data_IF_132497040681
#
_entry.id   IF_132497040681
#
_cell.length_a   1.000
_cell.length_b   1.000
_cell.length_c   1.000
_cell.angle_alpha   90.00
_cell.angle_beta   90.00
_cell.angle_gamma   90.00
#
_symmetry.space_group_name_H-M   'P 1'
#
loop_
_entity.id
_entity.type
_entity.pdbx_description
1 polymer ?
2 polymer ?
3 non-polymer ?
4 water ?
#
# COMPACT_ATOMS: atom_id res chain seq x y z
N UNK A 1 -9.91 9.61 -20.41
CA UNK A 1 -8.81 8.68 -20.44
C UNK A 1 -8.86 7.74 -19.25
N UNK A 2 -8.81 6.49 -19.50
CA UNK A 2 -8.85 5.54 -18.40
C UNK A 2 -7.45 5.18 -17.93
N UNK A 3 -7.27 4.90 -16.64
CA UNK A 3 -5.95 4.47 -16.18
C UNK A 3 -5.54 3.22 -16.91
N UNK A 4 -4.29 3.10 -17.32
CA UNK A 4 -3.90 1.95 -18.12
C UNK A 4 -3.56 0.72 -17.28
N UNK A 5 -4.58 -0.08 -16.98
CA UNK A 5 -4.35 -1.26 -16.17
C UNK A 5 -3.65 -2.36 -16.94
N UNK A 6 -3.56 -2.26 -18.26
CA UNK A 6 -2.78 -3.22 -19.03
C UNK A 6 -1.29 -3.05 -18.83
N UNK A 7 -0.85 -1.98 -18.17
CA UNK A 7 0.55 -1.76 -17.89
C UNK A 7 0.88 -2.23 -16.48
N UNK A 8 1.93 -3.03 -16.36
CA UNK A 8 2.29 -3.62 -15.08
C UNK A 8 2.76 -2.57 -14.09
N UNK A 9 3.43 -1.52 -14.57
CA UNK A 9 3.93 -0.45 -13.71
C UNK A 9 3.43 0.89 -14.23
N UNK A 10 3.08 1.80 -13.31
CA UNK A 10 2.75 3.18 -13.63
C UNK A 10 3.84 4.15 -13.19
N UNK A 11 4.98 3.66 -12.71
CA UNK A 11 5.97 4.57 -12.12
C UNK A 11 6.40 5.62 -13.12
N UNK A 12 6.58 5.24 -14.38
CA UNK A 12 7.12 6.17 -15.36
C UNK A 12 6.07 7.11 -15.92
N UNK A 13 4.79 6.78 -15.78
CA UNK A 13 3.70 7.62 -16.30
C UNK A 13 3.16 8.61 -15.29
N UNK A 14 3.43 8.40 -14.00
CA UNK A 14 2.87 9.21 -12.94
C UNK A 14 3.87 10.30 -12.56
N UNK A 15 3.36 11.52 -12.36
CA UNK A 15 4.17 12.64 -11.89
C UNK A 15 4.36 12.55 -10.38
N UNK A 16 3.28 12.59 -9.63
CA UNK A 16 3.35 12.44 -8.18
C UNK A 16 2.01 12.00 -7.63
N UNK A 17 2.05 11.55 -6.39
CA UNK A 17 0.86 11.50 -5.55
C UNK A 17 0.62 12.91 -5.00
N UNK A 18 -0.59 13.43 -5.18
CA UNK A 18 -0.96 14.76 -4.71
C UNK A 18 -1.41 14.76 -3.26
N UNK A 19 -2.21 13.77 -2.86
CA UNK A 19 -2.68 13.69 -1.47
C UNK A 19 -3.23 12.29 -1.24
N UNK A 20 -3.23 11.89 0.03
CA UNK A 20 -3.86 10.66 0.51
C UNK A 20 -4.85 11.07 1.58
N UNK A 21 -6.06 10.52 1.50
CA UNK A 21 -7.10 10.84 2.47
C UNK A 21 -7.80 9.55 2.85
N UNK A 22 -8.65 9.63 3.87
CA UNK A 22 -9.27 8.44 4.45
C UNK A 22 -10.79 8.52 4.31
N UNK A 23 -11.37 7.45 3.77
CA UNK A 23 -12.80 7.32 3.68
C UNK A 23 -13.40 6.99 5.05
N UNK A 24 -14.73 7.11 5.14
CA UNK A 24 -15.45 6.85 6.38
C UNK A 24 -15.20 5.44 6.90
N UNK A 25 -15.08 4.46 6.00
CA UNK A 25 -14.85 3.06 6.37
C UNK A 25 -13.39 2.78 6.67
N UNK A 26 -12.56 3.81 6.70
CA UNK A 26 -11.18 3.66 7.05
C UNK A 26 -10.23 3.38 5.92
N UNK A 27 -10.73 3.11 4.71
CA UNK A 27 -9.85 2.87 3.59
C UNK A 27 -9.16 4.16 3.16
N UNK A 28 -7.91 4.05 2.74
CA UNK A 28 -7.14 5.18 2.22
C UNK A 28 -7.27 5.25 0.70
N UNK A 29 -7.44 6.47 0.18
CA UNK A 29 -7.46 6.74 -1.24
C UNK A 29 -6.38 7.77 -1.55
N UNK A 30 -5.90 7.73 -2.79
CA UNK A 30 -4.80 8.58 -3.24
C UNK A 30 -5.15 9.23 -4.57
N UNK A 31 -4.93 10.54 -4.65
CA UNK A 31 -5.13 11.29 -5.87
C UNK A 31 -3.78 11.45 -6.54
N UNK A 32 -3.67 11.00 -7.78
CA UNK A 32 -2.40 11.06 -8.47
C UNK A 32 -2.52 11.99 -9.68
N UNK A 33 -1.41 12.68 -9.90
CA UNK A 33 -1.20 13.52 -11.07
C UNK A 33 -0.32 12.78 -12.07
N UNK A 34 -0.84 12.57 -13.27
CA UNK A 34 -0.08 11.89 -14.32
C UNK A 34 0.82 12.87 -15.05
N UNK A 35 1.87 12.32 -15.66
CA UNK A 35 2.78 13.19 -16.41
C UNK A 35 2.08 13.91 -17.56
N UNK A 36 1.00 13.32 -18.10
CA UNK A 36 0.26 13.92 -19.22
C UNK A 36 -0.78 14.94 -18.76
N UNK A 37 -0.81 15.28 -17.46
CA UNK A 37 -1.67 16.30 -16.92
C UNK A 37 -2.94 15.77 -16.26
N UNK A 38 -3.38 14.58 -16.65
CA UNK A 38 -4.62 14.05 -16.10
C UNK A 38 -4.47 13.75 -14.61
N UNK A 39 -5.61 13.65 -13.93
CA UNK A 39 -5.63 13.24 -12.54
C UNK A 39 -6.58 12.08 -12.41
N UNK A 40 -6.27 11.20 -11.45
CA UNK A 40 -7.18 10.14 -11.08
C UNK A 40 -6.96 9.80 -9.62
N UNK A 41 -7.98 9.20 -9.04
CA UNK A 41 -7.96 8.81 -7.64
C UNK A 41 -8.21 7.32 -7.55
N UNK A 42 -7.45 6.66 -6.67
CA UNK A 42 -7.50 5.21 -6.53
C UNK A 42 -7.47 4.82 -5.06
N UNK A 43 -8.04 3.68 -4.75
CA UNK A 43 -7.74 3.03 -3.47
C UNK A 43 -6.23 2.85 -3.37
N UNK A 44 -5.69 3.06 -2.17
CA UNK A 44 -4.25 2.98 -2.03
C UNK A 44 -3.70 1.63 -2.47
N UNK A 45 -4.46 0.54 -2.30
CA UNK A 45 -3.93 -0.76 -2.70
C UNK A 45 -3.56 -0.77 -4.18
N UNK A 46 -4.29 -0.03 -5.00
CA UNK A 46 -3.97 0.06 -6.42
C UNK A 46 -2.63 0.73 -6.60
N UNK A 47 -2.41 1.83 -5.88
CA UNK A 47 -1.15 2.55 -5.97
C UNK A 47 0.01 1.69 -5.47
N UNK A 48 -0.21 0.89 -4.42
CA UNK A 48 0.83 -0.02 -3.95
C UNK A 48 1.29 -0.95 -5.05
N UNK A 49 0.36 -1.42 -5.89
CA UNK A 49 0.70 -2.34 -6.95
C UNK A 49 1.26 -1.66 -8.20
N UNK A 50 0.87 -0.43 -8.50
CA UNK A 50 1.26 0.19 -9.76
C UNK A 50 2.41 1.19 -9.65
N UNK A 51 2.49 1.93 -8.54
CA UNK A 51 3.57 2.90 -8.42
C UNK A 51 3.89 3.13 -6.95
N UNK A 52 4.38 2.09 -6.28
CA UNK A 52 4.65 2.22 -4.84
C UNK A 52 5.71 3.26 -4.56
N UNK A 53 6.68 3.46 -5.46
CA UNK A 53 7.75 4.39 -5.17
C UNK A 53 7.22 5.83 -5.14
N UNK A 54 6.16 6.12 -5.89
CA UNK A 54 5.57 7.46 -5.82
C UNK A 54 4.90 7.71 -4.48
N UNK A 55 4.24 6.69 -3.92
CA UNK A 55 3.55 6.93 -2.66
C UNK A 55 4.58 6.95 -1.51
N UNK A 56 5.69 6.19 -1.63
CA UNK A 56 6.76 6.29 -0.64
C UNK A 56 7.38 7.68 -0.65
N UNK A 57 7.61 8.22 -1.85
CA UNK A 57 8.13 9.58 -1.95
C UNK A 57 7.21 10.57 -1.23
N UNK A 58 5.91 10.41 -1.42
CA UNK A 58 4.93 11.29 -0.83
C UNK A 58 4.92 11.15 0.69
N UNK A 59 4.93 9.93 1.20
CA UNK A 59 4.90 9.76 2.65
C UNK A 59 6.18 10.32 3.27
N UNK A 60 7.33 10.06 2.66
CA UNK A 60 8.57 10.56 3.25
C UNK A 60 8.68 12.06 3.18
N UNK A 61 7.99 12.71 2.22
CA UNK A 61 7.91 14.17 2.22
C UNK A 61 7.05 14.72 3.34
N UNK A 62 6.34 13.86 4.06
CA UNK A 62 5.44 14.26 5.14
C UNK A 62 5.86 13.67 6.47
N UNK A 63 7.07 13.13 6.58
CA UNK A 63 7.51 12.41 7.77
C UNK A 63 7.84 13.43 8.84
N UNK A 64 7.53 13.08 10.09
CA UNK A 64 7.87 13.92 11.24
C UNK A 64 8.39 13.03 12.36
N UNK A 65 9.49 13.44 12.99
CA UNK A 65 10.04 12.70 14.10
C UNK A 65 9.84 13.49 15.37
N UNK A 66 9.46 12.81 16.44
CA UNK A 66 9.14 13.45 17.70
C UNK A 66 10.42 13.81 18.45
N UNK B 1 23.85 -15.19 9.76
CA UNK B 1 22.79 -15.09 8.78
C UNK B 1 22.72 -13.67 8.26
N UNK B 2 23.25 -13.47 7.05
CA UNK B 2 23.39 -12.18 6.38
C UNK B 2 22.19 -11.91 5.46
N UNK B 3 21.83 -10.64 5.25
CA UNK B 3 20.73 -10.34 4.33
C UNK B 3 21.06 -10.75 2.91
N UNK B 4 20.08 -11.22 2.14
CA UNK B 4 20.34 -11.60 0.74
C UNK B 4 20.32 -10.40 -0.18
N UNK B 5 21.43 -9.66 -0.15
CA UNK B 5 21.48 -8.41 -0.89
C UNK B 5 21.36 -8.60 -2.39
N UNK B 6 21.72 -9.77 -2.92
CA UNK B 6 21.62 -10.00 -4.35
C UNK B 6 20.20 -10.25 -4.79
N UNK B 7 19.33 -10.70 -3.89
CA UNK B 7 17.95 -10.99 -4.27
C UNK B 7 17.20 -9.69 -4.54
N UNK B 8 16.47 -9.66 -5.65
CA UNK B 8 15.86 -8.39 -6.06
C UNK B 8 14.74 -7.97 -5.12
N UNK B 9 13.96 -8.92 -4.61
CA UNK B 9 12.84 -8.63 -3.73
C UNK B 9 12.99 -9.33 -2.39
N UNK B 10 12.69 -8.61 -1.32
CA UNK B 10 12.65 -9.17 0.03
C UNK B 10 11.22 -9.29 0.58
N UNK B 11 10.20 -9.00 -0.23
CA UNK B 11 8.86 -8.93 0.31
C UNK B 11 8.47 -10.23 0.98
N UNK B 12 8.83 -11.37 0.39
CA UNK B 12 8.41 -12.65 0.95
C UNK B 12 9.20 -13.06 2.19
N UNK B 13 10.29 -12.34 2.50
CA UNK B 13 11.20 -12.73 3.56
C UNK B 13 11.08 -11.85 4.80
N UNK B 14 10.38 -10.73 4.70
CA UNK B 14 10.32 -9.72 5.73
C UNK B 14 8.95 -9.78 6.40
N UNK B 15 8.95 -9.77 7.73
CA UNK B 15 7.72 -9.65 8.50
C UNK B 15 7.19 -8.22 8.45
N UNK B 16 7.98 -7.26 8.92
CA UNK B 16 7.51 -5.91 8.94
C UNK B 16 8.71 -5.00 9.07
N UNK B 17 8.49 -3.74 8.73
CA UNK B 17 9.38 -2.68 9.16
C UNK B 17 8.96 -2.30 10.58
N UNK B 18 9.91 -2.31 11.51
CA UNK B 18 9.64 -2.00 12.91
C UNK B 18 9.71 -0.51 13.19
N UNK B 19 10.72 0.16 12.66
CA UNK B 19 10.89 1.59 12.86
C UNK B 19 11.56 2.20 11.64
N UNK B 20 11.29 3.49 11.42
CA UNK B 20 12.10 4.35 10.58
C UNK B 20 12.60 5.49 11.46
N UNK B 21 13.89 5.80 11.35
CA UNK B 21 14.54 6.81 12.17
C UNK B 21 15.39 7.66 11.25
N UNK B 22 15.75 8.85 11.72
CA UNK B 22 16.57 9.76 10.94
C UNK B 22 17.87 9.99 11.67
N UNK B 23 18.98 9.69 11.00
CA UNK B 23 20.29 9.93 11.57
C UNK B 23 20.62 11.41 11.52
N UNK B 24 21.65 11.81 12.26
CA UNK B 24 22.01 13.22 12.34
C UNK B 24 22.19 13.83 10.96
N UNK B 25 22.87 13.11 10.06
CA UNK B 25 23.12 13.64 8.71
C UNK B 25 21.86 13.79 7.88
N UNK B 26 20.73 13.29 8.35
CA UNK B 26 19.48 13.40 7.62
C UNK B 26 19.03 12.11 6.96
N UNK B 27 19.91 11.11 6.85
CA UNK B 27 19.55 9.84 6.21
C UNK B 27 18.45 9.15 7.02
N UNK B 28 17.53 8.49 6.31
CA UNK B 28 16.52 7.66 6.95
C UNK B 28 16.99 6.21 6.94
N UNK B 29 16.85 5.52 8.07
CA UNK B 29 17.19 4.11 8.18
C UNK B 29 15.98 3.37 8.74
N UNK B 30 15.85 2.13 8.32
CA UNK B 30 14.70 1.31 8.64
C UNK B 30 15.18 0.05 9.33
N UNK B 31 14.56 -0.26 10.46
CA UNK B 31 14.83 -1.50 11.19
C UNK B 31 13.77 -2.50 10.79
N UNK B 32 14.17 -3.65 10.31
CA UNK B 32 13.18 -4.60 9.79
C UNK B 32 13.29 -5.92 10.53
N UNK B 33 12.14 -6.56 10.69
CA UNK B 33 12.05 -7.86 11.32
C UNK B 33 11.77 -8.86 10.22
N UNK B 34 12.64 -9.85 10.13
CA UNK B 34 12.49 -10.87 9.12
C UNK B 34 11.51 -11.94 9.62
N UNK B 35 10.97 -12.71 8.68
CA UNK B 35 10.05 -13.77 9.07
C UNK B 35 10.73 -14.85 9.91
N UNK B 36 12.05 -14.95 9.91
CA UNK B 36 12.73 -15.90 10.77
C UNK B 36 13.00 -15.35 12.14
N UNK B 37 12.54 -14.13 12.44
CA UNK B 37 12.72 -13.52 13.73
C UNK B 37 13.97 -12.67 13.90
N UNK B 38 14.86 -12.66 12.92
CA UNK B 38 16.04 -11.81 12.98
C UNK B 38 15.66 -10.37 12.65
N UNK B 39 16.48 -9.44 13.14
CA UNK B 39 16.29 -8.01 12.88
C UNK B 39 17.57 -7.47 12.25
N UNK B 40 17.41 -6.56 11.28
CA UNK B 40 18.57 -5.90 10.69
C UNK B 40 18.14 -4.50 10.32
N UNK B 41 19.14 -3.62 10.08
CA UNK B 41 18.90 -2.21 9.80
C UNK B 41 19.49 -1.86 8.46
N UNK B 42 18.74 -1.09 7.67
CA UNK B 42 19.15 -0.72 6.32
C UNK B 42 18.77 0.71 6.02
N UNK B 43 19.60 1.36 5.21
CA UNK B 43 19.21 2.62 4.58
C UNK B 43 17.84 2.46 3.93
N UNK B 44 16.96 3.45 4.12
CA UNK B 44 15.65 3.38 3.48
C UNK B 44 15.75 3.18 1.98
N UNK B 45 16.79 3.73 1.35
CA UNK B 45 16.93 3.59 -0.09
C UNK B 45 16.95 2.12 -0.47
N UNK B 46 17.61 1.28 0.34
CA UNK B 46 17.65 -0.13 0.06
C UNK B 46 16.27 -0.73 0.24
N UNK B 47 15.59 -0.33 1.32
CA UNK B 47 14.26 -0.89 1.58
C UNK B 47 13.28 -0.53 0.45
N UNK B 48 13.38 0.68 -0.11
CA UNK B 48 12.55 1.04 -1.26
C UNK B 48 12.72 0.04 -2.39
N UNK B 49 13.97 -0.40 -2.60
CA UNK B 49 14.29 -1.34 -3.68
C UNK B 49 13.78 -2.74 -3.34
N UNK B 50 13.94 -3.17 -2.09
CA UNK B 50 13.77 -4.57 -1.75
C UNK B 50 12.37 -4.94 -1.28
N UNK B 51 11.74 -4.10 -0.47
CA UNK B 51 10.42 -4.44 0.06
C UNK B 51 9.63 -3.17 0.27
N UNK B 52 9.35 -2.45 -0.81
CA UNK B 52 8.56 -1.22 -0.67
C UNK B 52 7.19 -1.44 -0.05
N UNK B 53 6.53 -2.57 -0.29
CA UNK B 53 5.23 -2.74 0.35
C UNK B 53 5.34 -2.79 1.86
N UNK B 54 6.45 -3.28 2.40
CA UNK B 54 6.58 -3.32 3.85
C UNK B 54 6.75 -1.92 4.42
N UNK B 55 7.49 -1.05 3.75
CA UNK B 55 7.66 0.28 4.32
C UNK B 55 6.39 1.07 4.14
N UNK B 56 5.61 0.78 3.08
CA UNK B 56 4.30 1.41 2.92
C UNK B 56 3.37 1.01 4.05
N UNK B 57 3.36 -0.26 4.39
CA UNK B 57 2.56 -0.77 5.52
C UNK B 57 2.89 -0.03 6.80
N UNK B 58 4.19 0.14 7.06
CA UNK B 58 4.61 0.90 8.24
C UNK B 58 4.14 2.34 8.17
N UNK B 59 4.40 3.04 7.06
CA UNK B 59 4.00 4.43 6.97
C UNK B 59 2.49 4.60 7.11
N UNK B 60 1.70 3.71 6.52
CA UNK B 60 0.25 3.89 6.61
C UNK B 60 -0.27 3.58 8.01
N UNK B 61 0.47 2.80 8.81
CA UNK B 61 0.10 2.56 10.19
C UNK B 61 0.35 3.78 11.06
N UNK B 62 1.11 4.76 10.56
CA UNK B 62 1.50 5.92 11.34
C UNK B 62 1.09 7.21 10.66
N UNK B 63 0.10 7.17 9.79
CA UNK B 63 -0.43 8.40 9.22
C UNK B 63 -1.29 9.10 10.26
N UNK B 64 -1.13 10.42 10.34
CA UNK B 64 -1.93 11.26 11.20
C UNK B 64 -2.50 12.39 10.34
N UNK B 65 -3.82 12.49 10.30
CA UNK B 65 -4.48 13.59 9.60
C UNK B 65 -4.65 14.79 10.52
N UNK B 66 -4.22 15.95 10.03
CA UNK B 66 -4.30 17.19 10.80
C UNK B 66 -5.11 18.31 10.15
N UNK C 7 12.09 8.11 19.80
CA UNK C 7 11.62 9.18 18.92
C UNK C 7 10.72 8.61 17.83
N UNK C 8 9.41 8.59 18.09
CA UNK C 8 8.47 7.96 17.17
C UNK C 8 8.43 8.67 15.83
N UNK C 9 8.06 7.92 14.80
CA UNK C 9 7.90 8.44 13.45
C UNK C 9 6.43 8.48 13.09
N UNK C 10 6.01 9.55 12.44
CA UNK C 10 4.63 9.65 11.96
C UNK C 10 4.62 10.37 10.62
N UNK C 11 3.62 10.06 9.82
CA UNK C 11 3.42 10.67 8.52
C UNK C 11 2.26 11.65 8.69
N UNK C 12 2.53 12.95 8.61
CA UNK C 12 1.54 13.97 8.97
C UNK C 12 0.98 14.57 7.68
N UNK C 13 -0.33 14.33 7.46
CA UNK C 13 -1.00 14.72 6.23
C UNK C 13 -2.13 15.68 6.56
N UNK C 14 -2.16 16.81 5.88
CA UNK C 14 -3.24 17.77 6.10
C UNK C 14 -4.51 17.20 5.52
N UNK C 15 -5.58 17.23 6.30
CA UNK C 15 -6.87 16.76 5.82
C UNK C 15 -7.37 17.67 4.71
N UNK C 16 -7.95 17.07 3.67
CA UNK C 16 -8.60 17.80 2.59
C UNK C 16 -10.01 17.26 2.42
N UNK C 17 -10.93 18.07 1.92
CA UNK C 17 -12.28 17.52 1.62
C UNK C 17 -12.22 16.41 0.61
N UNK C 18 -13.04 15.38 0.84
CA UNK C 18 -12.98 14.24 -0.04
C UNK C 18 -13.43 14.57 -1.45
N UNK C 19 -14.25 15.61 -1.65
CA UNK C 19 -14.60 15.96 -3.02
C UNK C 19 -13.47 16.66 -3.80
N UNK C 20 -12.30 16.88 -3.21
CA UNK C 20 -11.09 17.17 -3.97
C UNK C 20 -10.56 15.92 -4.68
N UNK C 21 -10.93 14.74 -4.22
CA UNK C 21 -10.41 13.47 -4.70
C UNK C 21 -11.46 12.65 -5.44
N UNK C 22 -12.64 12.58 -4.90
CA UNK C 22 -13.59 11.56 -5.35
C UNK C 22 -14.12 11.81 -6.76
N UNK C 23 -14.22 13.04 -7.25
CA UNK C 23 -14.72 13.18 -8.62
C UNK C 23 -13.90 12.49 -9.67
N UNK C 24 -12.65 12.12 -9.35
CA UNK C 24 -11.73 11.48 -10.28
C UNK C 24 -11.47 10.04 -9.90
N UNK C 25 -12.34 9.46 -9.07
CA UNK C 25 -12.19 8.10 -8.54
C UNK C 25 -13.17 7.19 -9.26
N UNK C 26 -12.65 6.15 -9.89
CA UNK C 26 -13.50 5.12 -10.49
C UNK C 26 -13.78 4.08 -9.42
N UNK C 27 -14.99 4.13 -8.88
CA UNK C 27 -15.41 3.28 -7.77
C UNK C 27 -15.49 1.82 -8.16
N UNK C 28 -15.43 1.50 -9.44
CA UNK C 28 -15.54 0.10 -9.86
C UNK C 28 -14.20 -0.66 -9.79
N UNK C 29 -13.07 0.04 -9.73
CA UNK C 29 -11.77 -0.61 -9.92
C UNK C 29 -11.58 -1.75 -8.95
N UNK C 30 -11.87 -1.52 -7.67
CA UNK C 30 -11.58 -2.52 -6.66
C UNK C 30 -12.81 -3.33 -6.29
N UNK C 31 -13.71 -3.55 -7.25
CA UNK C 31 -14.71 -4.59 -7.08
C UNK C 31 -13.98 -5.93 -7.00
N UNK C 32 -14.17 -6.64 -5.90
CA UNK C 32 -13.49 -7.92 -5.72
C UNK C 32 -14.14 -8.94 -6.64
N UNK C 33 -13.33 -9.61 -7.45
CA UNK C 33 -13.88 -10.60 -8.35
C UNK C 33 -13.75 -12.00 -7.82
N UNK C 34 -12.63 -12.32 -7.17
CA UNK C 34 -12.44 -13.66 -6.64
C UNK C 34 -11.25 -13.66 -5.69
N UNK C 35 -11.31 -14.60 -4.75
CA UNK C 35 -10.17 -14.92 -3.90
C UNK C 35 -9.33 -15.97 -4.62
N UNK C 36 -8.06 -15.66 -4.83
CA UNK C 36 -7.15 -16.47 -5.62
C UNK C 36 -6.40 -17.50 -4.78
N UNK C 37 -5.84 -17.10 -3.63
CA UNK C 37 -5.11 -18.00 -2.75
C UNK C 37 -4.93 -17.29 -1.42
N UNK C 38 -4.30 -17.97 -0.47
CA UNK C 38 -4.01 -17.42 0.85
C UNK C 38 -2.54 -17.06 0.97
N UNK C 39 -2.24 -16.13 1.89
CA UNK C 39 -0.84 -15.87 2.23
C UNK C 39 -0.80 -15.45 3.69
N UNK C 40 -0.46 -16.40 4.55
CA UNK C 40 -0.50 -16.18 6.00
C UNK C 40 -1.93 -15.81 6.36
N UNK C 41 -2.17 -14.73 7.07
CA UNK C 41 -3.56 -14.39 7.40
C UNK C 41 -4.28 -13.70 6.25
N UNK C 42 -3.56 -13.32 5.18
CA UNK C 42 -4.13 -12.51 4.13
C UNK C 42 -4.65 -13.39 2.99
N UNK C 43 -5.43 -12.77 2.11
CA UNK C 43 -5.93 -13.41 0.91
C UNK C 43 -5.50 -12.62 -0.31
N UNK C 44 -5.01 -13.34 -1.33
CA UNK C 44 -4.76 -12.70 -2.61
C UNK C 44 -6.05 -12.59 -3.39
N UNK C 45 -6.43 -11.36 -3.76
CA UNK C 45 -7.69 -11.14 -4.46
C UNK C 45 -7.42 -10.55 -5.83
N UNK C 46 -8.32 -10.87 -6.77
CA UNK C 46 -8.38 -10.24 -8.08
C UNK C 46 -9.43 -9.15 -8.07
N UNK C 47 -9.03 -7.93 -8.37
CA UNK C 47 -9.97 -6.82 -8.52
C UNK C 47 -10.38 -6.67 -9.98
N UNK C 48 -11.57 -6.12 -10.18
CA UNK C 48 -12.13 -5.94 -11.52
C UNK C 48 -11.19 -5.19 -12.46
N UNK C 49 -10.48 -4.18 -11.99
CA UNK C 49 -9.59 -3.44 -12.85
C UNK C 49 -8.48 -4.31 -13.44
N UNK C 50 -8.19 -5.44 -12.82
CA UNK C 50 -7.21 -6.38 -13.34
C UNK C 50 -5.92 -6.31 -12.55
N UNK C 51 -6.05 -6.00 -11.27
CA UNK C 51 -4.95 -5.96 -10.33
C UNK C 51 -5.19 -7.05 -9.31
N UNK C 52 -4.13 -7.74 -8.92
CA UNK C 52 -4.16 -8.69 -7.82
C UNK C 52 -3.38 -8.12 -6.66
N UNK C 53 -3.87 -8.37 -5.43
CA UNK C 53 -3.21 -7.84 -4.26
C UNK C 53 -3.54 -8.66 -3.03
N UNK C 54 -2.64 -8.63 -2.05
CA UNK C 54 -2.90 -9.25 -0.76
C UNK C 54 -3.71 -8.32 0.14
N UNK C 55 -4.84 -8.81 0.61
CA UNK C 55 -5.74 -8.05 1.46
C UNK C 55 -5.94 -8.78 2.78
N UNK C 56 -5.91 -8.03 3.89
CA UNK C 56 -6.27 -8.60 5.17
C UNK C 56 -7.73 -9.03 5.18
N UNK C 57 -8.00 -10.20 5.77
CA UNK C 57 -9.36 -10.68 5.81
C UNK C 57 -10.30 -9.69 6.44
N UNK C 58 -9.88 -9.03 7.53
CA UNK C 58 -10.77 -8.13 8.22
C UNK C 58 -10.84 -6.76 7.56
N UNK C 59 -10.21 -6.60 6.38
CA UNK C 59 -10.34 -5.38 5.62
C UNK C 59 -11.00 -5.60 4.27
N UNK C 60 -11.39 -6.84 3.97
CA UNK C 60 -12.07 -7.09 2.70
C UNK C 60 -13.40 -6.35 2.60
N UNK C 61 -14.08 -6.10 3.74
CA UNK C 61 -15.35 -5.40 3.71
C UNK C 61 -15.20 -3.93 3.37
N UNK C 62 -14.00 -3.44 3.15
CA UNK C 62 -13.77 -2.09 2.72
C UNK C 62 -13.84 -1.95 1.20
N UNK C 63 -14.07 -3.05 0.47
CA UNK C 63 -14.06 -3.11 -1.00
C UNK C 63 -15.39 -3.67 -1.48
N UNK C 64 -15.88 -3.15 -2.60
CA UNK C 64 -17.09 -3.71 -3.21
C UNK C 64 -16.93 -5.19 -3.38
N UNK C 65 -17.94 -5.93 -2.93
CA UNK C 65 -18.04 -7.39 -3.06
C UNK C 65 -17.04 -8.11 -2.15
N UNK C 66 -16.28 -7.42 -1.31
CA UNK C 66 -15.28 -8.10 -0.52
C UNK C 66 -15.90 -8.91 0.59
N UNK C 67 -16.86 -8.32 1.30
CA UNK C 67 -17.57 -9.03 2.37
C UNK C 67 -18.26 -10.28 1.83
N UNK C 68 -18.99 -10.14 0.71
CA UNK C 68 -19.70 -11.27 0.13
C UNK C 68 -18.72 -12.35 -0.34
N UNK C 69 -17.63 -11.95 -0.98
CA UNK C 69 -16.64 -12.92 -1.42
C UNK C 69 -16.04 -13.67 -0.25
N UNK C 70 -15.68 -12.93 0.79
CA UNK C 70 -15.12 -13.58 1.98
C UNK C 70 -16.10 -14.57 2.61
N UNK C 71 -17.36 -14.17 2.73
CA UNK C 71 -18.40 -15.02 3.30
C UNK C 71 -18.44 -16.37 2.60
N UNK C 72 -18.44 -16.36 1.28
CA UNK C 72 -18.51 -17.63 0.57
C UNK C 72 -17.20 -18.39 0.73
N UNK C 73 -16.06 -17.69 0.63
CA UNK C 73 -14.77 -18.36 0.81
C UNK C 73 -14.70 -19.07 2.16
N UNK C 74 -15.19 -18.41 3.22
CA UNK C 74 -15.14 -19.01 4.55
C UNK C 74 -15.98 -20.27 4.64
N UNK C 75 -17.12 -20.28 3.94
CA UNK C 75 -17.97 -21.46 3.94
C UNK C 75 -17.26 -22.62 3.25
N UNK C 76 -16.57 -22.36 2.13
CA UNK C 76 -15.84 -23.43 1.46
C UNK C 76 -14.62 -23.87 2.28
N UNK C 77 -13.87 -22.90 2.82
CA UNK C 77 -12.68 -23.21 3.61
C UNK C 77 -13.01 -24.11 4.79
N UNK C 78 -14.17 -23.89 5.40
CA UNK C 78 -14.58 -24.61 6.61
C UNK C 78 -15.39 -25.87 6.30
N UNK C 79 -15.70 -26.11 5.02
CA UNK C 79 -16.38 -27.32 4.64
C UNK C 79 -17.88 -27.27 4.72
N UNK C 80 -18.46 -26.11 5.04
CA UNK C 80 -19.91 -25.94 4.97
C UNK C 80 -20.35 -25.86 3.52
N UNK C 81 -19.43 -25.59 2.61
CA UNK C 81 -19.62 -25.77 1.18
C UNK C 81 -18.39 -26.48 0.63
#
# INVERSE_FOLDING_TARGET
>A
MKPPFQKKSWEDLVDCVKTVQQLDNGKLIAKIKWKNGYVSTHDNIIIHQKCPLKIIEYYEAHIKFT
>B
MKPPFQKKSWEDLVDCVKTVQQLDNGKLIAKIKWKNGYVSTHDNIIIHQKCPLKIIEYYEAHIKFT
>C
MPKEDDSLCKIVVRREPLDVLLPYYDASETTVQKILHENDSTLSVKFLAGVEALIKKDELDKYKNGKACLRVWLKHKSGKR
#
